data_IF_841128172783
#
_entry.id   IF_841128172783
#
_cell.length_a   1.000
_cell.length_b   1.000
_cell.length_c   1.000
_cell.angle_alpha   90.00
_cell.angle_beta   90.00
_cell.angle_gamma   90.00
#
_symmetry.space_group_name_H-M   'P 1'
#
loop_
_entity.id
_entity.type
_entity.pdbx_description
1 polymer ?
#
# COMPACT_ATOMS: atom_id res chain seq x y z
N UNK A 1 25.64 -21.29 5.94
CA UNK A 1 25.75 -20.53 4.78
C UNK A 1 24.34 -19.59 4.93
N UNK A 2 24.86 -18.25 5.60
CA UNK A 2 23.94 -17.39 5.40
C UNK A 2 23.77 -16.58 4.01
N UNK A 3 22.91 -15.94 3.66
CA UNK A 3 23.07 -14.39 2.83
C UNK A 3 23.98 -13.54 3.03
N UNK A 4 24.61 -12.98 2.29
CA UNK A 4 25.79 -12.04 2.28
C UNK A 4 25.80 -11.13 1.19
N UNK A 5 24.86 -10.94 0.50
CA UNK A 5 24.34 -9.79 0.06
C UNK A 5 23.21 -9.34 -0.24
N UNK A 6 22.82 -8.47 0.36
CA UNK A 6 21.46 -7.06 -0.04
C UNK A 6 21.24 -6.56 -1.54
N UNK A 7 20.61 -7.39 -1.97
CA UNK A 7 20.53 -6.09 -3.71
C UNK A 7 18.96 -5.58 -3.71
N UNK A 8 19.18 -4.75 -3.59
CA UNK A 8 17.36 -4.06 -3.88
C UNK A 8 17.52 -2.88 -4.90
N UNK A 9 16.64 -3.17 -5.96
CA UNK A 9 15.76 -1.95 -6.49
C UNK A 9 15.36 -0.88 -5.98
N UNK A 10 15.77 1.03 -6.02
CA UNK A 10 15.65 1.86 -5.52
C UNK A 10 15.62 2.94 -6.60
N UNK A 11 14.43 3.42 -6.66
CA UNK A 11 14.28 5.28 -7.29
C UNK A 11 15.30 5.71 -6.75
N UNK A 12 15.76 6.75 -7.86
CA UNK A 12 16.84 7.83 -7.08
C UNK A 12 15.76 9.31 -7.46
N UNK A 13 15.85 10.20 -6.74
CA UNK A 13 15.55 11.62 -6.97
C UNK A 13 16.94 12.86 -5.99
N UNK A 14 17.00 13.98 -6.80
CA UNK A 14 17.55 15.06 -5.98
C UNK A 14 16.83 15.72 -5.49
N UNK A 15 16.44 16.33 -4.41
CA UNK A 15 16.11 16.94 -3.48
C UNK A 15 16.92 17.84 -2.50
N UNK A 16 16.66 19.16 -2.62
CA UNK A 16 17.47 20.21 -2.14
C UNK A 16 18.89 20.55 -2.58
N UNK A 17 19.13 19.71 -3.76
CA UNK A 17 20.51 19.22 -4.03
C UNK A 17 21.55 18.26 -3.75
N UNK A 18 21.02 17.56 -3.62
CA UNK A 18 21.18 16.18 -2.14
C UNK A 18 20.40 14.50 -2.97
N UNK A 19 21.45 14.22 -3.55
CA UNK A 19 20.99 12.62 -3.99
C UNK A 19 20.35 12.00 -2.67
N UNK A 20 19.03 11.01 -2.32
CA UNK A 20 17.81 10.28 -2.21
C UNK A 20 17.60 9.10 -3.20
N UNK A 21 17.70 8.07 -2.24
CA UNK A 21 17.34 7.16 -2.76
C UNK A 21 16.34 6.70 -2.13
N UNK A 22 15.33 6.18 -2.72
CA UNK A 22 13.67 5.63 -2.08
C UNK A 22 13.92 3.80 -2.27
N UNK A 23 13.07 2.86 -1.24
CA UNK A 23 12.98 1.96 -1.04
C UNK A 23 11.91 1.27 -1.89
N UNK A 24 11.47 2.55 -1.93
CA UNK A 24 9.86 2.32 -2.97
C UNK A 24 8.97 1.97 -2.21
N UNK A 25 7.96 0.52 -2.79
CA UNK A 25 7.27 -0.23 -1.79
C UNK A 25 7.26 -1.12 -0.77
N UNK A 26 8.82 -1.88 -0.39
CA UNK A 26 8.71 -2.54 0.07
C UNK A 26 10.64 -2.41 0.99
N UNK A 27 9.62 -0.91 1.68
CA UNK A 27 11.15 -0.51 2.72
C UNK A 27 11.57 -1.61 3.63
N UNK A 28 10.51 -2.57 4.09
CA UNK A 28 10.25 -2.96 5.56
C UNK A 28 11.29 -3.93 5.56
N UNK A 29 12.13 -4.77 4.76
CA UNK A 29 13.01 -6.20 4.71
C UNK A 29 14.19 -5.40 4.86
N UNK A 30 14.27 -4.14 4.17
CA UNK A 30 15.86 -3.21 4.21
C UNK A 30 15.85 -2.82 5.51
N UNK A 31 15.05 -1.91 5.53
CA UNK A 31 15.68 -0.96 7.08
C UNK A 31 15.74 -1.87 8.19
N UNK A 32 15.00 -3.25 8.23
CA UNK A 32 15.30 -4.07 9.58
C UNK A 32 16.79 -4.85 9.03
N UNK A 33 17.43 -4.44 7.97
CA UNK A 33 18.33 -5.75 7.27
C UNK A 33 19.70 -4.61 7.60
N UNK A 34 19.38 -3.61 7.29
CA UNK A 34 20.58 -2.48 7.59
C UNK A 34 21.07 -2.54 8.84
N UNK A 35 20.69 -2.35 10.09
CA UNK A 35 21.64 -2.36 11.31
C UNK A 35 21.86 -3.67 11.44
N UNK A 36 20.84 -4.87 10.71
CA UNK A 36 22.02 -6.16 11.12
C UNK A 36 23.30 -6.13 10.67
N UNK A 37 22.95 -5.79 9.30
CA UNK A 37 24.16 -5.74 7.95
C UNK A 37 25.49 -5.13 9.26
N UNK A 38 25.23 -4.06 9.63
CA UNK A 38 26.10 -3.15 10.63
C UNK A 38 26.66 -3.60 11.74
N UNK A 39 25.70 -4.83 12.59
CA UNK A 39 26.01 -5.72 13.29
C UNK A 39 27.04 -6.68 12.79
N UNK A 40 26.93 -7.61 11.97
CA UNK A 40 27.69 -8.97 11.19
C UNK A 40 28.76 -7.99 10.76
N UNK A 41 28.80 -6.90 10.17
CA UNK A 41 30.60 -6.16 9.43
C UNK A 41 31.15 -5.96 10.82
N UNK A 42 30.54 -5.98 12.10
CA UNK A 42 31.10 -5.42 13.10
C UNK A 42 31.83 -6.48 13.71
N UNK A 43 30.93 -7.71 13.36
CA UNK A 43 31.89 -8.89 13.95
C UNK A 43 32.86 -9.66 13.10
N UNK A 44 33.26 -9.21 11.51
CA UNK A 44 34.13 -9.14 10.31
C UNK A 44 33.48 -10.02 9.56
N UNK A 45 32.33 -10.39 9.40
CA UNK A 45 31.39 -10.65 8.58
C UNK A 45 31.73 -10.05 7.04
N UNK A 46 31.59 -10.45 6.45
CA UNK A 46 31.55 -9.96 4.56
C UNK A 46 30.56 -9.91 4.16
N UNK A 47 29.52 -9.03 4.31
CA UNK A 47 28.37 -8.60 4.10
C UNK A 47 28.32 -7.11 3.03
N UNK A 48 27.54 -7.54 1.48
CA UNK A 48 27.67 -6.59 0.26
C UNK A 48 26.09 -5.77 0.36
N UNK A 49 25.71 -4.53 0.16
CA UNK A 49 24.83 -4.01 0.54
C UNK A 49 24.86 -3.24 -1.44
N UNK A 50 24.19 -3.56 -2.33
CA UNK A 50 24.14 -3.26 -3.79
C UNK A 50 22.49 -2.31 -3.46
N UNK A 51 22.15 -1.13 -4.12
CA UNK A 51 21.09 -0.49 -4.84
C UNK A 51 21.09 -0.58 -6.04
N UNK A 52 20.36 -1.16 -6.63
CA UNK A 52 20.23 -1.13 -8.49
C UNK A 52 18.91 0.24 -8.63
N UNK A 53 19.19 1.38 -9.23
CA UNK A 53 18.53 2.35 -9.66
C UNK A 53 17.42 2.34 -10.66
N UNK A 54 16.63 2.24 -10.69
CA UNK A 54 15.44 2.25 -11.70
C UNK A 54 14.44 3.45 -11.82
N UNK A 55 14.22 3.45 -12.72
CA UNK A 55 13.45 5.54 -12.97
C UNK A 55 12.29 5.17 -13.20
N UNK A 56 11.84 4.15 -13.38
CA UNK A 56 10.46 3.38 -13.35
C UNK A 56 9.92 3.12 -12.32
N UNK A 57 10.61 3.11 -10.97
CA UNK A 57 10.09 3.04 -9.82
C UNK A 57 9.59 3.82 -9.03
N UNK A 58 8.60 3.94 -8.24
CA UNK A 58 7.81 5.23 -7.93
C UNK A 58 8.62 5.67 -6.94
N UNK A 59 9.12 7.20 -6.56
CA UNK A 59 9.75 7.57 -5.50
C UNK A 59 8.58 7.61 -4.29
N UNK A 60 8.91 6.99 -2.96
CA UNK A 60 8.43 6.98 -2.14
C UNK A 60 9.61 7.77 -0.86
N UNK A 61 8.07 8.77 0.15
CA UNK A 61 8.72 9.22 0.95
C UNK A 61 9.05 8.96 2.09
N UNK A 62 9.55 9.29 3.56
CA UNK A 62 9.75 8.93 4.58
C UNK A 62 10.78 8.13 4.72
N UNK A 63 9.85 6.84 5.86
CA UNK A 63 10.88 5.90 5.80
C UNK A 63 11.42 5.70 4.41
N UNK A 64 10.76 5.36 3.22
CA UNK A 64 11.13 4.33 2.03
C UNK A 64 12.45 5.37 1.64
N UNK A 65 13.19 6.57 2.44
CA UNK A 65 13.73 7.07 1.62
C UNK A 65 15.45 6.74 2.45
N UNK A 66 16.61 6.66 1.57
CA UNK A 66 17.47 6.43 2.51
C UNK A 66 19.13 7.01 1.88
N UNK A 67 19.75 7.30 2.34
CA UNK A 67 20.82 7.78 1.67
C UNK A 67 21.75 6.77 0.57
N UNK A 68 22.35 7.63 -0.06
CA UNK A 68 23.09 5.87 -1.03
C UNK A 68 24.00 5.63 -0.51
N UNK A 69 24.80 6.34 0.68
CA UNK A 69 26.06 5.71 1.66
C UNK A 69 25.15 4.43 2.52
N UNK A 70 23.93 4.18 2.02
CA UNK A 70 23.43 3.31 2.90
C UNK A 70 23.55 1.74 2.21
N UNK A 71 24.40 1.87 0.87
CA UNK A 71 24.89 1.08 0.04
C UNK A 71 26.34 0.76 -0.46
N UNK A 72 26.93 -0.27 -0.27
CA UNK A 72 28.58 0.02 -1.09
C UNK A 72 28.45 0.29 -2.32
N UNK A 73 27.36 -0.34 -2.89
CA UNK A 73 27.35 0.05 -4.34
C UNK A 73 26.09 0.73 -4.78
N UNK A 74 25.80 1.59 -5.88
CA UNK A 74 25.01 1.81 -6.46
C UNK A 74 25.11 2.08 -7.64
N UNK A 75 24.36 0.91 -8.24
CA UNK A 75 24.26 0.69 -10.04
C UNK A 75 23.42 1.41 -10.87
N UNK A 76 23.49 3.13 -10.94
CA UNK A 76 22.93 3.46 -11.98
C UNK A 76 23.57 3.63 -13.39
N UNK A 77 22.55 3.12 -13.97
CA UNK A 77 22.51 2.99 -15.80
C UNK A 77 21.03 3.02 -16.36
N UNK A 78 20.69 3.66 -17.39
CA UNK A 78 19.91 3.72 -18.24
C UNK A 78 19.67 1.94 -18.43
N UNK A 79 20.08 1.57 -19.01
CA UNK A 79 20.08 -0.33 -19.39
C UNK A 79 19.01 -0.85 -17.91
N UNK A 80 19.35 -0.78 -17.12
CA UNK A 80 18.45 -0.96 -15.50
C UNK A 80 17.09 -0.50 -15.43
N UNK A 81 17.02 0.93 -16.39
CA UNK A 81 15.12 1.48 -15.87
C UNK A 81 14.48 0.61 -16.98
N UNK A 82 13.15 -0.03 -15.90
CA UNK A 82 12.43 -0.70 -16.93
C UNK A 82 10.94 -0.79 -16.54
N UNK A 83 9.72 -0.95 -16.85
CA UNK A 83 8.57 -1.15 -16.13
C UNK A 83 8.48 -1.79 -15.23
N UNK A 84 7.74 -1.67 -14.46
CA UNK A 84 7.37 -2.48 -13.33
C UNK A 84 6.44 -3.26 -13.69
N UNK A 85 6.29 -4.38 -13.17
CA UNK A 85 5.31 -5.64 -13.49
C UNK A 85 3.83 -4.75 -12.34
N UNK A 86 3.27 -4.70 -12.87
CA UNK A 86 1.37 -4.22 -12.08
C UNK A 86 0.34 -5.37 -11.92
N UNK A 87 -0.07 -5.14 -11.10
CA UNK A 87 -1.31 -5.97 -10.58
C UNK A 87 -2.40 -5.59 -11.48
N UNK A 88 -2.59 -6.51 -12.68
CA UNK A 88 -3.93 -6.69 -13.19
C UNK A 88 -5.24 -5.83 -12.67
N UNK A 89 -5.37 -4.87 -13.41
CA UNK A 89 -6.73 -4.18 -13.27
C UNK A 89 -7.85 -5.14 -13.99
N UNK A 90 -8.75 -5.61 -13.35
CA UNK A 90 -9.39 -6.32 -14.02
C UNK A 90 -11.22 -5.62 -13.82
N UNK A 91 -12.10 -5.34 -14.22
CA UNK A 91 -13.00 -4.75 -14.54
C UNK A 91 -14.01 -5.61 -13.21
N UNK A 92 -14.85 -4.60 -11.90
CA UNK A 92 -15.45 -5.04 -11.04
C UNK A 92 -16.95 -5.77 -11.43
N UNK A 93 -17.11 -6.85 -11.34
CA UNK A 93 -18.13 -7.21 -11.88
C UNK A 93 -19.18 -6.98 -10.56
N UNK A 94 -20.84 -7.19 -11.05
CA UNK A 94 -21.81 -7.00 -10.04
C UNK A 94 -22.26 -8.15 -9.10
N UNK A 95 -21.26 -8.64 -8.85
CA UNK A 95 -20.71 -9.66 -7.95
C UNK A 95 -20.12 -9.26 -6.65
N UNK A 96 -18.40 -8.30 -7.36
CA UNK A 96 -17.82 -7.33 -6.35
C UNK A 96 -19.15 -6.27 -5.59
N UNK A 97 -19.75 -5.44 -6.37
CA UNK A 97 -20.26 -4.50 -6.05
C UNK A 97 -21.41 -4.80 -5.37
N UNK A 98 -21.70 -6.15 -5.12
CA UNK A 98 -22.66 -6.52 -3.97
C UNK A 98 -22.07 -6.86 -2.86
N UNK A 99 -21.11 -7.62 -2.84
CA UNK A 99 -20.01 -7.48 -2.05
C UNK A 99 -19.27 -5.68 -1.47
N UNK A 100 -18.76 -5.51 -2.12
CA UNK A 100 -18.77 -4.22 -1.62
C UNK A 100 -19.44 -3.08 -0.91
N UNK A 101 -20.52 -3.48 -1.52
CA UNK A 101 -22.06 -2.58 -0.61
C UNK A 101 -22.02 -2.97 0.09
N UNK A 102 -22.42 -4.68 0.60
CA UNK A 102 -22.30 -5.17 2.37
C UNK A 102 -21.26 -4.49 2.91
N UNK A 103 -20.10 -4.87 2.34
CA UNK A 103 -18.61 -5.08 3.04
C UNK A 103 -18.43 -3.58 3.85
N UNK A 104 -19.06 -2.32 2.79
CA UNK A 104 -19.21 -1.17 3.09
C UNK A 104 -20.03 -0.66 4.66
N UNK A 105 -20.97 -1.29 5.07
CA UNK A 105 -21.55 -1.33 5.78
C UNK A 105 -20.89 -1.57 7.11
N UNK A 106 -20.06 -2.51 7.00
CA UNK A 106 -19.93 -3.55 8.00
C UNK A 106 -18.36 -2.39 8.82
N UNK A 107 -18.22 -1.18 7.92
CA UNK A 107 -16.84 -0.28 8.59
C UNK A 107 -17.49 0.92 8.97
N UNK A 108 -16.80 0.91 10.15
CA UNK A 108 -17.20 1.88 11.43
C UNK A 108 -16.40 2.84 10.78
N UNK A 109 -17.32 4.63 11.31
CA UNK A 109 -16.92 5.61 11.50
C UNK A 109 -15.83 5.85 12.48
N UNK A 110 -14.27 6.46 11.64
CA UNK A 110 -13.37 6.25 12.79
C UNK A 110 -12.83 5.62 13.06
N UNK A 111 -12.57 4.24 12.06
CA UNK A 111 -12.30 2.90 12.16
C UNK A 111 -10.96 3.00 11.37
N UNK A 112 -10.22 1.79 10.94
CA UNK A 112 -9.36 2.11 10.06
C UNK A 112 -9.45 0.56 9.35
N UNK A 113 -9.27 1.14 7.85
CA UNK A 113 -9.79 0.39 6.37
C UNK A 113 -8.34 -0.03 5.80
N UNK A 114 -7.68 -1.80 5.89
CA UNK A 114 -6.73 -2.01 5.07
C UNK A 114 -7.29 -2.18 3.72
N UNK A 115 -7.12 -1.69 2.87
CA UNK A 115 -7.24 -2.09 1.28
C UNK A 115 -6.43 -2.80 0.65
N UNK A 116 -6.78 -4.11 0.09
CA UNK A 116 -5.57 -4.97 -0.87
C UNK A 116 -6.14 -4.36 -2.35
N UNK A 117 -5.11 -4.99 -3.20
CA UNK A 117 -5.28 -5.19 -4.72
C UNK A 117 -6.31 -5.93 -5.32
N UNK A 118 -7.22 -5.13 -5.77
CA UNK A 118 -8.30 -5.93 -6.77
C UNK A 118 -9.63 -5.44 -6.68
N UNK A 119 -10.92 -6.06 -7.32
CA UNK A 119 -11.90 -5.51 -7.84
C UNK A 119 -13.16 -5.71 -6.54
N UNK A 120 -13.00 -6.57 -5.63
CA UNK A 120 -13.64 -5.95 -4.36
C UNK A 120 -12.87 -4.84 -3.75
N UNK A 121 -12.05 -5.08 -3.65
CA UNK A 121 -11.14 -3.61 -2.88
C UNK A 121 -11.91 -2.36 -3.58
N UNK A 122 -11.91 -2.05 -4.74
CA UNK A 122 -12.09 -1.27 -5.93
C UNK A 122 -13.78 -1.16 -5.56
N UNK A 123 -14.56 -2.01 -5.56
CA UNK A 123 -16.02 -1.75 -5.00
C UNK A 123 -16.17 -0.99 -3.42
N UNK A 124 -15.45 -2.01 -2.80
CA UNK A 124 -15.27 -1.64 -1.29
C UNK A 124 -14.99 0.01 -1.28
N UNK A 125 -13.88 0.53 -2.13
CA UNK A 125 -13.62 1.98 -1.80
C UNK A 125 -14.75 2.62 -2.72
N UNK A 126 -15.25 2.68 -3.64
CA UNK A 126 -16.23 2.83 -4.34
C UNK A 126 -17.65 3.53 -3.55
N UNK A 127 -17.98 2.01 -2.87
CA UNK A 127 -19.00 2.68 -2.14
C UNK A 127 -18.62 2.93 -0.70
N UNK A 128 -18.23 2.85 0.10
CA UNK A 128 -17.26 4.02 1.20
C UNK A 128 -17.40 5.69 0.61
N UNK A 129 -17.30 5.91 -0.69
CA UNK A 129 -17.12 7.45 -1.28
C UNK A 129 -18.76 7.61 -1.36
N UNK A 130 -19.27 6.26 -1.67
CA UNK A 130 -20.99 6.66 -2.29
C UNK A 130 -21.60 7.01 -0.75
N UNK A 131 -21.64 6.21 0.41
CA UNK A 131 -22.02 6.52 2.21
C UNK A 131 -21.42 7.90 2.31
N UNK A 132 -20.39 8.01 2.05
CA UNK A 132 -19.86 9.61 2.33
C UNK A 132 -20.45 10.83 2.02
N UNK A 133 -20.68 10.55 0.49
CA UNK A 133 -20.83 11.99 -0.37
C UNK A 133 -22.26 11.82 -1.32
N UNK A 134 -23.05 11.14 -1.13
CA UNK A 134 -24.41 10.16 -0.97
C UNK A 134 -25.06 9.73 -0.75
N UNK A 135 -24.86 9.75 0.56
CA UNK A 135 -25.55 8.85 1.85
C UNK A 135 -26.62 8.23 1.40
N UNK A 136 -27.69 9.15 0.73
CA UNK A 136 -29.14 9.06 0.44
C UNK A 136 -29.47 8.18 -0.39
N UNK A 137 -28.59 8.45 -1.47
CA UNK A 137 -28.39 7.12 -2.88
C UNK A 137 -28.29 5.53 -1.70
N UNK A 138 -26.87 5.63 -0.97
CA UNK A 138 -26.04 4.32 -0.46
C UNK A 138 -27.50 3.83 0.73
N UNK A 139 -28.18 4.36 1.25
CA UNK A 139 -29.26 3.85 2.28
C UNK A 139 -29.98 3.39 1.42
N UNK A 140 -30.82 3.94 0.01
CA UNK A 140 -31.55 3.20 -0.90
C UNK A 140 -31.20 1.98 -1.60
N UNK A 141 -29.58 2.13 -1.97
CA UNK A 141 -29.31 0.81 -2.43
C UNK A 141 -29.37 -0.26 -1.21
N UNK A 142 -28.70 0.21 0.00
CA UNK A 142 -28.73 -0.71 0.85
C UNK A 142 -30.63 -1.30 1.05
N UNK A 143 -31.48 -0.52 1.02
CA UNK A 143 -32.80 -1.02 1.19
C UNK A 143 -33.03 -1.60 0.00
N UNK A 144 -33.19 -1.68 -0.99
CA UNK A 144 -33.62 -2.20 -2.17
C UNK A 144 -33.03 -3.44 -2.13
N UNK A 145 -31.45 -3.91 -1.78
CA UNK A 145 -31.13 -5.13 -1.83
C UNK A 145 -31.41 -5.67 -0.15
N UNK A 146 -32.40 -5.20 0.32
CA UNK A 146 -32.16 -5.66 1.55
C UNK A 146 -31.36 -6.09 2.69
N UNK A 147 -30.60 -5.71 2.53
CA UNK A 147 -29.29 -5.68 3.48
C UNK A 147 -29.59 -5.11 4.78
N UNK A 148 -30.05 -4.11 5.14
CA UNK A 148 -30.55 -3.29 6.39
C UNK A 148 -31.40 -4.17 6.81
N UNK A 149 -32.31 -4.84 5.86
CA UNK A 149 -33.56 -5.99 6.44
C UNK A 149 -33.18 -7.54 7.33
N UNK A 150 -31.59 -7.46 6.74
CA UNK A 150 -30.99 -9.19 7.08
C UNK A 150 -29.81 -9.06 7.60
N UNK A 151 -29.42 -7.92 7.71
CA UNK A 151 -27.76 -7.59 8.56
C UNK A 151 -27.97 -6.21 9.56
N UNK A 152 -29.05 -5.58 9.42
CA UNK A 152 -29.09 -4.34 10.33
C UNK A 152 -29.10 -4.46 11.77
N UNK A 153 -28.94 -5.79 12.26
CA UNK A 153 -28.40 -6.16 13.84
C UNK A 153 -26.60 -6.09 13.69
N UNK A 154 -26.51 -6.68 12.48
CA UNK A 154 -24.82 -6.83 12.89
C UNK A 154 -24.16 -5.29 12.50
N UNK A 155 -24.63 -4.75 11.00
CA UNK A 155 -24.42 -3.18 10.68
C UNK A 155 -24.25 -2.30 12.29
N UNK A 156 -25.46 -2.74 12.70
CA UNK A 156 -25.78 -1.51 13.80
C UNK A 156 -24.74 -1.85 15.09
N UNK A 157 -24.39 -2.91 14.98
CA UNK A 157 -23.39 -3.74 16.26
C UNK A 157 -21.90 -3.14 15.95
N UNK A 158 -21.46 -3.66 14.81
CA UNK A 158 -20.06 -3.15 14.42
C UNK A 158 -19.60 -2.44 13.06
N UNK A 159 -20.62 -1.64 12.32
CA UNK A 159 -20.00 -0.97 11.51
C UNK A 159 -21.51 0.50 11.19
N UNK A 160 -22.29 1.06 10.37
CA UNK A 160 -23.00 1.70 10.16
C UNK A 160 -23.29 1.96 9.02
N UNK A 161 -24.46 2.75 8.57
CA UNK A 161 -24.88 3.39 7.27
C UNK A 161 -24.92 4.81 6.99
N UNK A 162 -24.48 5.59 7.98
CA UNK A 162 -24.11 7.51 8.17
C UNK A 162 -23.06 7.40 7.52
N UNK A 163 -22.55 8.90 6.64
CA UNK A 163 -21.61 9.44 6.21
C UNK A 163 -20.74 9.29 7.18
N UNK A 164 -19.36 9.27 6.91
CA UNK A 164 -18.45 9.06 7.68
C UNK A 164 -17.86 10.99 8.59
N UNK A 165 -18.24 10.97 9.60
CA UNK A 165 -17.70 12.18 10.03
C UNK A 165 -16.58 12.55 10.71
N UNK A 166 -15.68 11.31 11.31
CA UNK A 166 -14.44 11.01 11.79
C UNK A 166 -13.51 11.06 10.81
N UNK A 167 -14.11 10.01 9.37
CA UNK A 167 -13.35 9.77 8.37
C UNK A 167 -12.91 8.44 8.97
N UNK A 168 -11.85 8.05 8.07
CA UNK A 168 -11.21 6.46 8.00
C UNK A 168 -9.86 6.43 7.85
#
# INVERSE_FOLDING_TARGET
NGANVLAQQVAAREIDGEEWLSLCSNPEVTLDLLPMIEAARRRGERVVTVAQVNREMPFMYNDAMVRPEAFDLVLDHPRYDFQQFGAPNMPVDNADYLLGLQASALIRDGGTLQIGIGCLSDAIVYFCQMRHRQNALYQQMLAEMRITEHYGDLVGRVGGVGPFEQGL
#
